data_IF_317765853369
#
_entry.id   IF_317765853369
#
_cell.length_a   1.000
_cell.length_b   1.000
_cell.length_c   1.000
_cell.angle_alpha   90.00
_cell.angle_beta   90.00
_cell.angle_gamma   90.00
#
_symmetry.space_group_name_H-M   'P 1'
#
loop_
_entity.id
_entity.type
_entity.pdbx_description
1 polymer ?
#
# COMPACT_ATOMS: atom_id res chain seq x y z
N UNK A 1 25.15 31.56 -6.35
CA UNK A 1 23.73 31.04 -6.94
C UNK A 1 23.92 30.10 -7.75
N UNK A 2 24.63 29.52 -8.77
CA UNK A 2 24.80 28.79 -9.54
C UNK A 2 25.44 27.60 -9.15
N UNK A 3 26.43 27.15 -8.22
CA UNK A 3 26.54 26.16 -7.38
C UNK A 3 25.52 25.63 -6.46
N UNK A 4 24.93 26.02 -5.43
CA UNK A 4 23.50 25.82 -5.41
C UNK A 4 22.90 25.16 -6.17
N UNK A 5 22.23 25.94 -7.16
CA UNK A 5 21.30 25.65 -8.56
C UNK A 5 21.88 24.13 -9.08
N UNK A 6 23.38 24.29 -8.93
CA UNK A 6 24.04 22.65 -9.67
C UNK A 6 24.06 21.90 -8.79
N UNK A 7 23.77 22.04 -7.30
CA UNK A 7 23.27 20.62 -6.43
C UNK A 7 21.95 20.36 -6.49
N UNK A 8 21.13 21.14 -6.31
CA UNK A 8 19.78 20.99 -6.49
C UNK A 8 19.46 20.15 -7.58
N UNK A 9 19.64 20.35 -8.79
CA UNK A 9 19.82 19.56 -10.13
C UNK A 9 20.25 18.09 -9.99
N UNK A 10 21.44 18.44 -9.51
CA UNK A 10 22.01 17.14 -9.31
C UNK A 10 21.32 15.95 -8.40
N UNK A 11 20.86 16.48 -7.22
CA UNK A 11 20.01 15.70 -6.21
C UNK A 11 18.82 15.28 -7.24
N UNK A 12 17.65 16.56 -7.63
CA UNK A 12 16.80 16.24 -8.27
C UNK A 12 16.87 15.34 -9.29
N UNK A 13 17.94 15.18 -10.06
CA UNK A 13 18.47 13.88 -11.49
C UNK A 13 18.47 12.38 -10.35
N UNK A 14 19.40 12.22 -9.55
CA UNK A 14 19.80 11.07 -8.86
C UNK A 14 18.18 10.38 -8.49
N UNK A 15 17.46 11.30 -7.66
CA UNK A 15 16.70 10.83 -6.97
C UNK A 15 15.05 10.40 -8.27
N UNK A 16 15.09 10.90 -9.69
CA UNK A 16 14.25 10.75 -11.11
C UNK A 16 14.74 9.68 -11.10
N UNK A 17 15.94 9.62 -11.57
CA UNK A 17 16.56 8.46 -11.92
C UNK A 17 16.20 7.07 -11.16
N UNK A 18 16.18 7.32 -9.85
CA UNK A 18 15.89 5.97 -9.18
C UNK A 18 14.54 5.92 -8.58
N UNK A 19 13.82 6.71 -8.65
CA UNK A 19 12.30 6.66 -9.43
C UNK A 19 11.74 6.18 -10.94
N UNK A 20 12.60 6.79 -11.64
CA UNK A 20 11.77 6.06 -12.97
C UNK A 20 12.46 4.32 -13.09
N UNK A 21 13.59 3.79 -12.28
CA UNK A 21 14.24 2.62 -12.98
C UNK A 21 13.49 2.15 -11.56
N UNK A 22 12.75 2.40 -10.17
CA UNK A 22 11.90 1.68 -9.23
C UNK A 22 10.52 1.24 -10.29
N UNK A 23 10.04 2.07 -10.96
CA UNK A 23 8.39 2.06 -11.58
C UNK A 23 8.75 1.36 -12.67
N UNK A 24 10.20 1.25 -13.44
CA UNK A 24 10.22 0.42 -14.49
C UNK A 24 10.27 -1.31 -14.17
N UNK A 25 11.07 -1.19 -13.07
CA UNK A 25 11.22 -2.45 -12.31
C UNK A 25 9.86 -3.61 -11.73
N UNK A 26 8.77 -2.28 -11.05
CA UNK A 26 7.68 -2.21 -10.74
C UNK A 26 6.73 -3.12 -11.74
N UNK A 27 6.81 -2.23 -13.19
CA UNK A 27 6.56 -2.45 -14.31
C UNK A 27 6.48 -4.11 -14.87
N UNK A 28 8.00 -4.48 -15.18
CA UNK A 28 8.29 -5.54 -15.40
C UNK A 28 8.19 -6.62 -14.58
N UNK A 29 8.11 -6.57 -12.95
CA UNK A 29 7.56 -7.96 -11.98
C UNK A 29 6.49 -8.01 -12.26
N UNK A 30 5.81 -6.97 -12.42
CA UNK A 30 4.06 -7.43 -12.30
C UNK A 30 3.24 -7.09 -13.97
N UNK A 31 4.01 -7.54 -15.03
CA UNK A 31 3.46 -7.07 -16.53
C UNK A 31 2.17 -8.07 -16.65
N UNK A 32 1.17 -7.29 -16.69
CA UNK A 32 -0.31 -8.16 -17.00
C UNK A 32 -0.65 -8.27 -18.91
N UNK A 33 -0.28 -7.38 -19.86
CA UNK A 33 -0.46 -7.22 -21.02
C UNK A 33 0.92 -6.98 -21.80
N UNK A 34 1.90 -7.11 -20.96
CA UNK A 34 3.40 -7.38 -21.90
C UNK A 34 3.56 -6.61 -22.52
N UNK A 35 3.58 -6.38 -23.88
CA UNK A 35 4.59 -4.96 -24.83
C UNK A 35 3.40 -4.18 -24.73
N UNK A 36 2.09 -4.36 -24.58
CA UNK A 36 0.95 -2.80 -24.51
C UNK A 36 1.59 -2.33 -23.19
N UNK A 37 1.38 -2.88 -22.32
CA UNK A 37 2.03 -2.09 -20.94
C UNK A 37 3.19 -1.28 -20.85
N UNK A 38 4.22 -1.50 -21.65
CA UNK A 38 5.70 -1.50 -21.81
C UNK A 38 5.21 -0.18 -22.44
N UNK A 39 4.65 -0.22 -23.61
CA UNK A 39 4.35 0.63 -24.52
C UNK A 39 3.38 2.36 -23.69
N UNK A 40 2.77 1.92 -22.46
CA UNK A 40 1.82 2.88 -21.75
C UNK A 40 2.82 3.55 -20.64
N UNK A 41 4.30 2.89 -20.63
CA UNK A 41 5.16 3.39 -19.55
C UNK A 41 5.28 4.89 -19.36
N UNK A 42 5.56 5.38 -20.35
CA UNK A 42 6.07 6.48 -20.47
C UNK A 42 4.47 7.90 -19.78
N UNK A 43 3.30 7.36 -20.18
CA UNK A 43 2.16 8.14 -19.85
C UNK A 43 2.52 7.26 -18.26
N UNK A 44 2.15 6.39 -17.87
CA UNK A 44 2.33 5.97 -16.07
C UNK A 44 3.50 7.10 -15.33
N UNK A 45 4.26 6.95 -16.27
CA UNK A 45 5.35 8.15 -15.54
C UNK A 45 5.42 9.22 -15.00
N UNK A 46 4.96 9.98 -16.51
CA UNK A 46 4.55 11.03 -16.43
C UNK A 46 2.97 11.50 -15.46
N UNK A 47 2.40 10.35 -15.19
CA UNK A 47 1.19 10.88 -14.53
C UNK A 47 2.16 10.83 -13.28
N UNK A 48 2.62 9.60 -12.58
CA UNK A 48 3.65 9.39 -11.63
C UNK A 48 4.52 11.12 -10.97
N UNK A 49 4.85 11.60 -11.98
CA UNK A 49 6.15 12.50 -12.02
C UNK A 49 5.70 13.60 -10.73
N UNK A 50 4.06 14.30 -10.64
CA UNK A 50 4.12 14.99 -9.51
C UNK A 50 4.81 14.72 -8.35
N UNK A 51 4.16 13.58 -7.80
CA UNK A 51 4.35 13.02 -6.93
C UNK A 51 6.20 12.52 -6.71
N UNK A 52 6.79 12.10 -7.60
CA UNK A 52 8.11 11.90 -7.43
C UNK A 52 8.55 13.16 -7.02
N UNK A 53 8.28 14.23 -7.69
CA UNK A 53 9.13 15.70 -6.98
C UNK A 53 8.53 15.80 -6.38
N UNK A 54 7.55 15.74 -5.51
CA UNK A 54 6.93 16.18 -4.25
C UNK A 54 7.78 15.40 -3.14
N UNK A 55 8.14 14.14 -3.33
CA UNK A 55 9.24 13.23 -2.49
C UNK A 55 10.22 13.50 -2.68
N UNK A 56 10.81 14.10 -3.43
CA UNK A 56 12.34 15.08 -3.73
C UNK A 56 11.87 15.95 -3.15
N UNK A 57 11.29 16.84 -3.36
CA UNK A 57 10.93 18.26 -2.29
C UNK A 57 11.23 17.84 -1.00
N UNK A 58 10.77 17.00 -0.57
CA UNK A 58 10.69 16.81 0.70
C UNK A 58 12.21 16.10 1.22
N UNK A 59 12.63 15.52 0.34
CA UNK A 59 14.31 14.87 0.39
C UNK A 59 15.04 16.21 0.62
N UNK A 60 14.40 17.46 0.15
CA UNK A 60 15.82 18.51 -0.39
C UNK A 60 15.22 20.07 0.73
N UNK A 61 14.61 19.82 1.20
CA UNK A 61 14.16 20.40 2.38
C UNK A 61 15.08 21.09 3.32
N UNK A 62 15.55 19.28 4.13
CA UNK A 62 16.55 19.18 5.04
C UNK A 62 18.02 19.46 4.51
N UNK A 63 18.39 18.87 3.56
CA UNK A 63 20.10 19.34 3.04
C UNK A 63 19.98 21.03 2.57
N UNK A 64 18.92 21.93 2.23
CA UNK A 64 19.11 23.11 2.01
C UNK A 64 18.92 24.02 3.46
N UNK A 65 18.29 23.15 4.12
CA UNK A 65 17.99 24.43 5.58
C UNK A 65 19.37 23.87 6.53
N UNK A 66 20.43 22.70 6.08
CA UNK A 66 21.62 22.47 7.18
C UNK A 66 22.36 23.07 6.03
N UNK A 67 22.12 23.93 4.69
CA UNK A 67 23.11 24.42 3.90
C UNK A 67 23.01 26.04 4.51
N UNK A 68 21.76 26.32 5.15
CA UNK A 68 21.54 27.69 5.16
C UNK A 68 22.17 27.53 6.65
N UNK A 69 21.33 26.88 7.24
CA UNK A 69 22.11 27.12 8.87
C UNK A 69 23.96 26.72 8.78
N UNK A 70 24.86 26.30 7.52
CA UNK A 70 26.18 26.49 7.96
C UNK A 70 26.42 27.78 7.24
N UNK A 71 25.51 28.81 7.15
CA UNK A 71 25.98 29.96 6.85
C UNK A 71 26.32 30.78 7.74
N UNK A 72 25.34 30.38 9.10
CA UNK A 72 25.63 31.06 10.26
C UNK A 72 26.52 30.36 11.41
N UNK A 73 26.43 28.99 11.04
CA UNK A 73 27.19 28.44 11.86
C UNK A 73 28.11 27.25 10.93
N UNK A 74 29.65 27.51 11.02
CA UNK A 74 30.43 26.97 10.08
C UNK A 74 30.75 25.49 10.47
N UNK A 75 29.72 25.37 12.24
CA UNK A 75 30.59 23.61 11.91
C UNK A 75 29.76 22.60 11.39
N UNK A 76 28.94 23.02 10.92
CA UNK A 76 28.39 22.05 9.62
C UNK A 76 29.36 21.18 8.85
N UNK A 77 29.76 19.76 9.05
CA UNK A 77 30.62 19.20 8.23
C UNK A 77 30.22 18.33 7.42
N UNK A 78 30.35 18.28 6.06
CA UNK A 78 29.94 17.12 5.32
C UNK A 78 29.76 16.19 5.16
N UNK A 79 30.18 15.48 6.43
CA UNK A 79 29.70 14.38 6.74
C UNK A 79 28.47 14.03 6.72
N UNK A 80 27.41 15.37 7.89
CA UNK A 80 26.10 15.12 8.20
C UNK A 80 25.36 14.76 6.60
N UNK A 81 25.55 15.83 5.36
CA UNK A 81 24.80 15.39 4.40
C UNK A 81 25.35 13.97 3.62
N UNK A 82 26.72 13.20 4.12
CA UNK A 82 26.99 12.50 3.48
C UNK A 82 26.20 11.15 4.35
N UNK A 83 25.40 11.20 5.51
CA UNK A 83 25.06 10.25 6.11
C UNK A 83 23.80 10.06 6.11
N UNK A 84 23.09 11.98 5.76
CA UNK A 84 21.70 11.56 5.63
C UNK A 84 21.17 11.42 4.18
N UNK A 85 21.52 11.43 3.23
CA UNK A 85 21.66 10.75 1.90
C UNK A 85 21.68 9.35 2.11
N UNK A 86 23.19 8.82 2.87
CA UNK A 86 23.13 7.25 2.59
C UNK A 86 21.91 6.86 3.44
N UNK A 87 21.36 7.12 4.60
CA UNK A 87 20.15 6.73 5.53
C UNK A 87 18.84 7.17 4.10
N UNK A 88 18.87 7.89 3.69
CA UNK A 88 17.35 8.21 3.29
C UNK A 88 17.59 7.40 1.73
N UNK A 89 18.32 7.48 0.82
CA UNK A 89 18.73 5.91 0.05
C UNK A 89 18.78 4.72 0.54
N UNK A 90 19.12 4.66 1.72
CA UNK A 90 19.26 2.89 1.51
C UNK A 90 17.28 2.27 1.85
N UNK A 91 16.97 3.73 2.89
CA UNK A 91 15.45 3.20 3.32
C UNK A 91 14.28 3.62 1.89
N UNK A 92 14.81 4.32 0.92
CA UNK A 92 14.26 4.70 -0.51
C UNK A 92 14.52 2.66 -1.05
N UNK A 93 15.97 2.79 -1.17
CA UNK A 93 16.09 1.72 -1.81
C UNK A 93 15.17 0.46 -1.55
N UNK A 94 15.07 0.20 -0.31
CA UNK A 94 14.46 -1.21 0.53
C UNK A 94 12.85 -0.91 0.29
N UNK A 95 12.23 -0.15 -0.08
CA UNK A 95 11.00 0.38 -0.04
C UNK A 95 10.57 -0.46 -1.55
N UNK A 96 11.84 -0.03 -2.25
CA UNK A 96 11.46 -0.01 -3.89
C UNK A 96 11.38 -1.03 -4.55
N UNK A 97 12.98 -1.72 -3.54
CA UNK A 97 12.80 -3.05 -4.15
C UNK A 97 11.89 -3.99 -3.17
N UNK A 98 11.38 -3.86 -2.39
CA UNK A 98 9.86 -5.02 -2.33
C UNK A 98 8.86 -4.94 -2.59
N UNK A 99 8.54 -3.31 -3.27
CA UNK A 99 7.46 -2.64 -3.48
C UNK A 99 6.74 -3.55 -4.67
N UNK A 100 7.12 -4.12 -5.91
CA UNK A 100 6.68 -4.64 -6.99
C UNK A 100 6.00 -6.29 -6.25
N UNK A 101 6.38 -6.90 -5.33
CA UNK A 101 6.10 -8.36 -4.67
C UNK A 101 4.89 -7.39 -3.79
N UNK A 102 5.01 -6.77 -2.75
CA UNK A 102 3.56 -6.26 -2.23
C UNK A 102 2.51 -5.75 -3.73
N UNK A 103 2.69 -5.64 -4.42
CA UNK A 103 1.18 -5.89 -5.22
C UNK A 103 1.09 -6.89 -6.40
N UNK A 104 2.33 -7.80 -6.25
CA UNK A 104 1.94 -9.43 -6.83
C UNK A 104 1.12 -9.77 -5.69
N UNK A 105 1.28 -9.89 -4.19
CA UNK A 105 0.52 -10.80 -3.56
C UNK A 105 -0.09 -10.63 -2.74
N UNK A 106 -0.78 -8.99 -2.73
CA UNK A 106 -1.55 -7.91 -1.93
C UNK A 106 -2.09 -7.50 -2.91
N UNK A 107 -2.14 -7.00 -4.17
CA UNK A 107 -2.82 -6.12 -4.96
C UNK A 107 -2.79 -4.32 -4.54
N UNK A 108 -1.69 -4.16 -3.66
CA UNK A 108 -1.32 -2.69 -3.69
C UNK A 108 0.00 -2.39 -3.24
N UNK A 109 0.21 -1.12 -3.36
CA UNK A 109 1.71 -0.70 -3.06
C UNK A 109 2.27 -1.00 -1.59
N UNK A 110 3.53 -1.23 -1.10
CA UNK A 110 4.02 -1.33 -0.25
C UNK A 110 3.52 0.03 0.84
N UNK A 111 3.56 -0.44 1.81
CA UNK A 111 3.15 0.68 3.32
C UNK A 111 3.10 0.23 3.92
N UNK A 112 3.17 0.82 5.61
CA UNK A 112 4.13 0.36 7.20
C UNK A 112 3.09 -1.07 7.49
N UNK A 113 1.33 -0.65 6.76
CA UNK A 113 0.98 -1.78 7.63
C UNK A 113 1.39 -3.22 7.51
N UNK A 114 2.31 -3.38 6.69
CA UNK A 114 2.76 -4.52 6.32
C UNK A 114 3.78 -4.86 7.57
N UNK A 115 4.60 -4.37 8.63
CA UNK A 115 5.01 -4.67 9.42
C UNK A 115 4.43 -5.74 10.41
N UNK A 116 2.64 -5.49 10.29
CA UNK A 116 2.04 -6.61 11.09
C UNK A 116 1.85 -7.97 10.93
N UNK A 117 2.29 -8.22 9.00
CA UNK A 117 2.51 -9.42 8.49
C UNK A 117 3.56 -10.07 8.90
N UNK A 118 4.84 -9.17 9.31
CA UNK A 118 5.88 -9.61 9.80
C UNK A 118 5.81 -10.18 11.05
N UNK A 119 4.92 -10.22 11.68
CA UNK A 119 4.42 -10.39 13.53
C UNK A 119 4.44 -11.87 13.30
N UNK A 120 4.76 -12.46 14.22
CA UNK A 120 4.40 -13.78 15.57
C UNK A 120 4.71 -15.28 14.99
N UNK A 121 3.89 -15.34 13.46
CA UNK A 121 3.53 -16.31 12.72
C UNK A 121 4.32 -16.53 11.51
N UNK A 122 4.66 -15.56 11.17
CA UNK A 122 5.76 -15.44 9.90
C UNK A 122 5.09 -16.31 8.50
N UNK A 123 3.90 -16.56 8.43
CA UNK A 123 3.19 -17.31 7.61
C UNK A 123 3.58 -16.93 6.21
N UNK A 124 3.04 -15.35 6.31
CA UNK A 124 3.23 -14.46 4.96
C UNK A 124 4.42 -14.54 4.71
N UNK A 125 5.88 -14.91 4.88
CA UNK A 125 6.83 -14.79 4.25
C UNK A 125 7.29 -16.03 3.69
N UNK A 126 7.08 -17.18 4.78
CA UNK A 126 7.10 -18.13 4.17
C UNK A 126 6.37 -18.49 3.17
N UNK A 127 5.23 -18.14 3.01
CA UNK A 127 4.52 -18.40 1.29
C UNK A 127 5.34 -17.81 0.33
N UNK A 128 6.15 -16.78 0.37
CA UNK A 128 6.76 -15.82 -0.42
C UNK A 128 7.98 -16.80 -1.65
N UNK A 129 7.83 -16.70 -3.11
CA UNK A 129 9.08 -17.41 -3.39
C UNK A 129 10.08 -17.30 -3.61
N UNK A 130 11.20 -18.04 -3.36
CA UNK A 130 12.40 -17.73 -3.27
C UNK A 130 12.99 -16.78 -4.46
N UNK A 131 12.43 -17.36 -5.95
CA UNK A 131 12.81 -16.21 -6.30
C UNK A 131 12.60 -14.76 -6.63
N UNK A 132 11.41 -14.85 -5.64
CA UNK A 132 11.28 -12.89 -5.07
C UNK A 132 12.33 -12.08 -4.79
N UNK A 133 12.60 -12.94 -3.47
CA UNK A 133 13.45 -12.54 -2.48
C UNK A 133 14.48 -12.14 -3.20
N UNK A 134 14.98 -13.23 -4.48
CA UNK A 134 16.51 -13.22 -5.28
C UNK A 134 16.22 -12.17 -6.28
N UNK A 135 15.18 -11.36 -6.77
CA UNK A 135 14.88 -10.17 -7.22
C UNK A 135 14.83 -9.60 -6.31
N UNK A 136 14.25 -8.88 -5.46
CA UNK A 136 14.22 -8.02 -4.24
C UNK A 136 15.58 -7.72 -3.86
N UNK A 137 16.64 -8.86 -3.50
CA UNK A 137 17.67 -8.42 -2.92
C UNK A 137 18.86 -8.42 -4.13
N UNK A 138 18.38 -8.67 -5.36
CA UNK A 138 19.60 -8.56 -6.67
C UNK A 138 19.29 -6.91 -6.59
N UNK A 139 18.10 -6.25 -6.70
CA UNK A 139 17.76 -4.86 -7.20
C UNK A 139 18.30 -4.39 -6.15
N UNK A 140 17.61 -4.20 -4.91
CA UNK A 140 18.18 -3.57 -3.86
C UNK A 140 19.62 -3.41 -3.94
N UNK A 141 20.59 -4.36 -3.93
CA UNK A 141 21.83 -4.57 -3.83
C UNK A 141 22.68 -3.79 -5.40
N UNK A 142 21.38 -3.53 -6.41
CA UNK A 142 21.88 -2.57 -7.73
C UNK A 142 22.06 -1.37 -7.37
N UNK A 143 20.72 -1.00 -6.50
CA UNK A 143 20.75 0.46 -6.25
C UNK A 143 21.96 0.83 -5.33
N UNK A 144 22.02 0.04 -4.22
CA UNK A 144 23.09 0.25 -3.38
C UNK A 144 24.61 0.98 -3.96
N UNK A 145 24.61 -0.31 -4.61
CA UNK A 145 25.80 -0.57 -5.63
C UNK A 145 25.77 0.84 -6.27
N UNK A 146 25.11 1.25 -7.18
CA UNK A 146 24.52 2.51 -7.99
C UNK A 146 25.14 3.89 -6.96
N UNK A 147 24.54 3.58 -6.10
CA UNK A 147 24.79 5.08 -5.27
C UNK A 147 26.06 5.28 -4.51
N UNK A 148 26.45 4.47 -3.88
CA UNK A 148 28.12 4.25 -3.96
C UNK A 148 29.15 4.54 -4.57
N UNK A 149 28.92 3.78 -5.88
CA UNK A 149 29.52 4.46 -7.10
C UNK A 149 29.87 5.20 -7.63
N UNK A 150 28.10 5.83 -7.56
CA UNK A 150 28.05 7.35 -8.62
C UNK A 150 27.14 7.69 -7.82
N UNK A 151 26.21 7.75 -7.33
CA UNK A 151 25.10 8.49 -6.87
C UNK A 151 25.87 9.50 -5.87
N UNK A 152 26.61 8.74 -4.83
CA UNK A 152 26.74 9.94 -3.79
C UNK A 152 28.02 10.58 -4.11
N UNK A 153 28.25 10.85 -4.87
CA UNK A 153 29.77 11.74 -5.66
C UNK A 153 28.94 13.05 -6.26
N UNK A 154 27.73 12.75 -6.79
CA UNK A 154 26.76 14.05 -7.18
C UNK A 154 25.99 14.64 -5.71
N UNK A 155 25.51 14.28 -4.61
CA UNK A 155 25.39 14.81 -3.61
C UNK A 155 26.24 15.54 -2.32
N UNK A 156 27.00 15.95 -2.93
CA UNK A 156 27.89 16.17 -2.01
C UNK A 156 27.97 17.80 -1.92
N UNK A 157 27.60 18.53 -0.88
CA UNK A 157 27.12 19.62 -0.61
C UNK A 157 28.34 21.03 -1.51
N UNK A 158 27.67 21.98 -1.71
CA UNK A 158 28.59 22.96 -2.48
C UNK A 158 29.41 24.27 -1.40
N UNK A 159 30.63 24.45 -1.77
CA UNK A 159 31.07 24.80 -1.02
C UNK A 159 30.40 26.41 -0.96
N UNK A 160 30.41 26.83 -2.33
CA UNK A 160 30.05 28.64 -2.75
C UNK A 160 28.78 28.60 -2.43
N UNK A 161 28.63 29.13 -1.37
CA UNK A 161 26.87 29.00 -1.27
C UNK A 161 26.12 30.63 -0.82
N UNK A 162 24.90 30.46 -1.76
CA UNK A 162 24.24 31.83 -2.08
C UNK A 162 22.82 31.94 -0.89
N UNK A 163 22.70 32.91 -0.13
CA UNK A 163 21.80 32.86 0.60
C UNK A 163 20.58 33.40 -0.25
N UNK A 164 20.12 34.25 -1.33
CA UNK A 164 18.81 34.12 -2.42
C UNK A 164 19.10 32.73 -3.04
N UNK A 165 19.76 32.17 -3.28
CA UNK A 165 19.26 31.34 -4.08
C UNK A 165 19.04 29.72 -2.85
N UNK A 166 19.32 29.94 -1.79
CA UNK A 166 18.85 28.84 -0.76
C UNK A 166 17.57 29.05 -0.44
N UNK A 167 17.28 30.12 -0.07
CA UNK A 167 15.85 30.85 0.05
C UNK A 167 14.64 30.34 -1.21
N UNK A 168 15.37 30.88 -2.69
CA UNK A 168 14.88 30.54 -3.70
C UNK A 168 14.20 28.99 -3.70
N UNK A 169 15.27 28.13 -3.49
CA UNK A 169 15.33 26.70 -3.84
C UNK A 169 14.62 25.94 -2.15
N UNK A 170 14.47 26.56 -1.24
CA UNK A 170 13.38 25.96 -0.47
C UNK A 170 12.23 26.29 -0.84
N UNK A 171 12.00 27.93 -1.29
CA UNK A 171 10.28 28.10 -1.97
C UNK A 171 10.36 27.00 -2.98
N UNK A 172 10.83 26.63 -3.86
CA UNK A 172 10.37 25.60 -5.12
C UNK A 172 10.47 24.29 -4.26
N UNK A 173 11.21 23.85 -3.29
CA UNK A 173 11.23 22.58 -2.62
C UNK A 173 10.02 22.61 -1.69
N UNK A 174 9.02 23.90 -1.36
CA UNK A 174 7.89 23.45 -0.48
C UNK A 174 6.60 23.30 -1.81
N UNK A 175 7.08 24.28 -3.17
CA UNK A 175 5.97 24.32 -3.79
C UNK A 175 5.81 23.04 -4.52
N UNK A 176 7.14 21.93 -5.00
CA UNK A 176 7.62 20.67 -5.28
C UNK A 176 6.54 19.37 -4.43
N UNK A 177 6.85 19.77 -2.80
CA UNK A 177 5.79 19.71 -1.63
C UNK A 177 4.50 19.12 -2.25
N UNK A 178 4.11 20.59 -2.23
CA UNK A 178 2.41 20.91 -1.75
C UNK A 178 1.97 20.07 -4.22
N UNK A 179 3.30 19.96 -4.69
CA UNK A 179 2.59 19.69 -6.02
C UNK A 179 1.85 20.39 -6.79
N UNK A 180 1.95 22.02 -6.51
CA UNK A 180 1.53 23.08 -7.76
C UNK A 180 1.17 23.74 -6.13
N UNK A 181 0.76 24.66 -7.28
CA UNK A 181 -0.31 26.11 -6.42
C UNK A 181 -1.70 25.87 -6.60
N UNK A 182 -2.51 24.48 -6.55
CA UNK A 182 -4.01 24.63 -6.26
C UNK A 182 -4.24 24.86 -5.23
N UNK A 183 -5.59 24.82 -4.56
CA UNK A 183 -6.33 24.38 -3.61
C UNK A 183 -5.82 23.80 -2.76
N UNK A 184 -6.21 22.49 -3.36
CA UNK A 184 -5.73 20.89 -2.85
C UNK A 184 -4.13 20.48 -2.46
N UNK A 185 -3.48 19.71 -1.59
CA UNK A 185 -2.34 19.85 -1.99
C UNK A 185 -2.00 18.31 -2.74
N UNK A 186 -1.20 17.69 -3.08
CA UNK A 186 -0.94 16.21 -3.75
C UNK A 186 -0.85 15.45 -3.17
N UNK A 187 -2.14 14.65 -3.46
CA UNK A 187 -2.24 13.20 -2.99
C UNK A 187 -2.16 12.07 -3.69
N UNK A 188 -2.06 10.44 -2.77
CA UNK A 188 -2.40 9.51 -3.69
C UNK A 188 -3.10 9.73 -5.12
N UNK A 189 -4.24 9.70 -5.14
CA UNK A 189 -5.31 10.08 -6.11
C UNK A 189 -4.97 10.87 -7.77
N UNK A 190 -3.66 11.64 -7.22
CA UNK A 190 -3.30 12.46 -8.13
C UNK A 190 -2.10 11.41 -9.24
N UNK A 191 -1.60 10.38 -8.82
CA UNK A 191 -1.56 9.17 -9.99
C UNK A 191 -2.39 8.34 -10.44
N UNK A 192 -3.78 8.67 -9.90
CA UNK A 192 -5.13 7.26 -10.50
C UNK A 192 -5.52 7.85 -11.96
N UNK A 193 -5.28 8.29 -12.93
CA UNK A 193 -5.70 8.63 -14.39
C UNK A 193 -6.42 7.70 -15.18
N UNK A 194 -5.81 6.10 -15.25
CA UNK A 194 -6.64 5.29 -16.24
C UNK A 194 -7.41 4.31 -15.06
N UNK A 195 -8.41 3.94 -15.76
CA UNK A 195 -9.38 2.69 -15.56
C UNK A 195 -9.23 1.34 -14.82
N UNK A 196 -7.49 1.56 -15.69
CA UNK A 196 -6.50 0.32 -15.14
C UNK A 196 -5.65 0.65 -13.88
N UNK A 197 -6.01 -0.24 -13.17
CA UNK A 197 -5.53 -0.19 -11.79
C UNK A 197 -4.32 -0.71 -11.53
N UNK A 198 -3.31 -1.25 -12.31
CA UNK A 198 -2.12 -1.58 -12.34
C UNK A 198 -1.15 -0.37 -13.26
N UNK A 199 -1.78 -0.03 -14.49
CA UNK A 199 -1.55 1.53 -14.50
C UNK A 199 -1.12 2.59 -13.44
N UNK A 200 -2.10 2.94 -13.08
CA UNK A 200 -2.59 4.12 -11.82
C UNK A 200 -1.29 3.31 -10.70
N UNK A 201 -1.08 2.47 -10.12
CA UNK A 201 0.05 1.72 -9.53
C UNK A 201 1.22 2.00 -9.77
N UNK A 202 1.32 1.62 -11.24
CA UNK A 202 3.04 1.88 -11.50
C UNK A 202 3.28 3.16 -11.69
N UNK A 203 2.02 4.61 -11.88
CA UNK A 203 2.41 5.60 -11.97
C UNK A 203 2.41 6.31 -10.44
N UNK A 204 2.34 5.45 -9.25
CA UNK A 204 2.12 5.75 -8.15
C UNK A 204 3.67 5.81 -7.71
N UNK A 205 4.34 6.94 -6.78
CA UNK A 205 5.42 7.02 -6.21
C UNK A 205 5.15 5.89 -4.97
N UNK A 206 5.77 4.78 -5.12
CA UNK A 206 5.35 3.71 -3.67
C UNK A 206 6.15 4.42 -2.07
N UNK A 207 7.30 5.02 -2.15
CA UNK A 207 7.96 5.84 -0.61
C UNK A 207 7.02 6.76 -0.61
N UNK A 208 6.16 7.83 -1.43
CA UNK A 208 5.20 8.65 -0.90
C UNK A 208 3.98 7.79 -0.69
N UNK A 209 3.61 6.83 -1.11
CA UNK A 209 2.20 5.84 -0.83
C UNK A 209 2.51 5.60 0.51
N UNK A 210 3.95 4.88 0.97
CA UNK A 210 4.08 4.44 2.33
C UNK A 210 3.79 5.53 3.49
N UNK A 211 4.91 6.70 2.97
CA UNK A 211 4.55 7.70 3.99
C UNK A 211 3.71 8.18 4.18
N UNK A 212 2.38 8.90 3.11
CA UNK A 212 1.04 9.21 3.33
C UNK A 212 0.08 8.22 3.91
N UNK A 213 -0.01 6.77 3.50
CA UNK A 213 -0.30 5.89 4.56
C UNK A 213 -0.21 6.03 6.20
N UNK A 214 1.21 6.23 6.24
CA UNK A 214 1.76 6.09 7.53
C UNK A 214 1.23 7.53 8.10
N UNK A 215 1.33 8.67 7.69
CA UNK A 215 0.48 10.09 8.21
C UNK A 215 -1.11 9.68 8.22
N UNK A 216 -1.43 8.65 7.74
CA UNK A 216 -3.09 9.00 8.08
C UNK A 216 -3.19 7.60 8.81
N UNK A 217 -2.62 6.99 9.32
CA UNK A 217 -2.73 5.89 10.27
C UNK A 217 -3.57 6.16 11.23
N UNK A 218 -3.73 7.32 11.70
CA UNK A 218 -4.10 7.52 13.00
C UNK A 218 -5.19 7.66 12.80
N UNK A 219 -6.01 8.57 11.31
CA UNK A 219 -7.41 8.25 10.76
C UNK A 219 -8.50 7.41 10.90
N UNK A 220 -7.35 5.68 10.67
CA UNK A 220 -7.99 4.41 11.24
C UNK A 220 -7.76 4.04 12.61
N UNK A 221 -7.85 5.05 13.48
CA UNK A 221 -8.18 4.69 14.75
C UNK A 221 -9.60 3.70 14.74
N UNK A 222 -9.91 3.45 15.82
CA UNK A 222 -11.12 2.08 16.09
C UNK A 222 -12.20 2.93 15.56
N UNK A 223 -13.03 3.09 14.78
CA UNK A 223 -14.48 3.44 14.47
C UNK A 223 -14.91 3.59 15.93
N UNK A 224 -15.34 4.77 16.41
CA UNK A 224 -15.76 5.11 16.99
C UNK A 224 -17.38 5.06 16.77
N UNK A 225 -18.45 4.39 17.01
CA UNK A 225 -19.95 4.27 16.58
C UNK A 225 -20.70 4.86 17.83
N UNK A 226 -19.83 4.69 18.94
CA UNK A 226 -20.51 5.37 20.00
C UNK A 226 -19.96 6.12 20.92
N UNK A 227 -20.36 6.77 21.56
CA UNK A 227 -19.50 7.88 22.40
C UNK A 227 -19.45 7.15 23.81
N UNK A 228 -19.98 5.95 24.20
CA UNK A 228 -20.36 5.24 25.66
C UNK A 228 -20.29 4.15 25.42
N UNK A 229 -19.82 3.29 26.36
CA UNK A 229 -20.62 1.77 26.11
C UNK A 229 -21.87 1.38 26.35
N UNK A 230 -22.37 1.96 27.22
CA UNK A 230 -23.58 2.07 27.59
C UNK A 230 -24.24 2.09 26.30
N UNK A 231 -24.29 3.06 25.85
CA UNK A 231 -25.40 3.40 24.49
C UNK A 231 -24.83 1.86 23.84
N UNK A 232 -23.43 1.49 23.31
CA UNK A 232 -23.50 0.20 22.22
C UNK A 232 -24.62 -0.92 22.56
N UNK A 233 -24.36 -1.21 23.98
CA UNK A 233 -25.76 -2.02 25.06
C UNK A 233 -26.96 -1.98 25.17
N UNK A 234 -26.96 -0.68 25.10
CA UNK A 234 -28.68 -0.22 24.57
C UNK A 234 -29.07 -0.93 23.56
N UNK A 235 -28.35 -0.45 22.55
CA UNK A 235 -28.60 -0.72 21.20
C UNK A 235 -28.61 -2.41 21.40
N UNK A 236 -27.41 -2.80 21.47
CA UNK A 236 -27.27 -4.57 21.43
C UNK A 236 -28.28 -4.76 21.91
N UNK A 237 -28.87 -4.10 23.24
CA UNK A 237 -30.17 -5.37 23.82
C UNK A 237 -31.23 -5.06 23.32
N UNK A 238 -31.66 -4.10 22.55
CA UNK A 238 -32.56 -3.92 21.27
C UNK A 238 -32.67 -5.16 20.03
N UNK A 239 -31.40 -5.50 19.77
CA UNK A 239 -31.75 -6.87 19.09
C UNK A 239 -32.32 -7.73 19.66
N UNK A 240 -32.62 -8.88 18.37
CA UNK A 240 -33.84 -9.65 19.00
C UNK A 240 -32.47 -10.48 19.59
N UNK A 241 -32.37 -11.10 20.77
CA UNK A 241 -31.89 -12.21 21.46
C UNK A 241 -32.27 -13.37 20.89
N UNK A 242 -31.61 -14.39 20.14
CA UNK A 242 -31.77 -15.78 20.09
C UNK A 242 -31.98 -16.76 21.15
N UNK A 243 -33.15 -16.74 21.98
CA UNK A 243 -33.58 -17.12 23.29
C UNK A 243 -34.28 -18.10 22.30
N UNK A 244 -34.61 -18.47 21.67
CA UNK A 244 -35.27 -19.88 20.84
C UNK A 244 -34.04 -20.76 19.89
N UNK A 245 -33.63 -21.87 20.71
CA UNK A 245 -33.39 -22.74 20.61
C UNK A 245 -32.72 -23.04 18.66
N UNK A 246 -31.47 -23.65 18.59
CA UNK A 246 -31.55 -23.36 17.11
C UNK A 246 -31.98 -24.37 16.35
N UNK A 247 -33.46 -24.03 15.79
CA UNK A 247 -34.39 -24.78 14.84
C UNK A 247 -33.55 -25.33 13.69
N UNK A 248 -33.41 -27.11 13.83
CA UNK A 248 -32.84 -27.76 13.08
C UNK A 248 -33.39 -28.02 11.63
N UNK A 249 -33.29 -27.42 10.67
CA UNK A 249 -33.20 -27.08 9.32
C UNK A 249 -33.85 -28.21 8.69
N UNK A 250 -32.21 -29.30 9.07
CA UNK A 250 -32.18 -30.67 8.70
C UNK A 250 -31.97 -31.71 9.58
N UNK A 251 -32.73 -32.92 9.70
CA UNK A 251 -32.57 -33.96 10.38
C UNK A 251 -31.14 -34.69 10.51
N UNK A 252 -30.43 -34.02 11.79
CA UNK A 252 -28.83 -34.65 11.93
C UNK A 252 -28.88 -36.25 12.79
N UNK A 253 -28.37 -37.22 12.44
CA UNK A 253 -27.82 -38.10 13.35
C UNK A 253 -26.31 -38.36 13.57
N UNK A 254 -26.15 -39.06 14.45
CA UNK A 254 -24.47 -39.13 14.71
C UNK A 254 -23.35 -39.83 13.55
N UNK A 255 -24.16 -40.44 12.33
CA UNK A 255 -23.53 -40.97 11.08
C UNK A 255 -23.37 -39.61 10.19
N UNK A 256 -23.69 -38.26 10.53
CA UNK A 256 -24.54 -37.44 9.61
C UNK A 256 -22.51 -36.75 8.97
N UNK A 257 -22.53 -36.71 7.99
CA UNK A 257 -20.85 -36.30 7.89
C UNK A 257 -21.09 -34.35 7.25
N UNK A 258 -20.61 -33.54 7.44
CA UNK A 258 -20.37 -32.58 7.02
C UNK A 258 -19.63 -31.95 6.19
N UNK A 259 -19.79 -31.44 4.94
CA UNK A 259 -18.86 -30.74 4.32
C UNK A 259 -19.22 -29.29 4.40
N UNK A 260 -17.71 -28.78 4.41
CA UNK A 260 -18.32 -27.10 4.09
C UNK A 260 -17.34 -27.03 2.91
N UNK A 261 -17.86 -26.19 1.89
CA UNK A 261 -17.52 -25.88 0.76
C UNK A 261 -17.10 -24.16 0.65
N UNK A 262 -16.14 -23.89 0.60
CA UNK A 262 -15.52 -21.88 0.78
C UNK A 262 -15.75 -21.84 -0.54
N UNK A 263 -15.94 -20.88 -1.75
CA UNK A 263 -15.98 -20.55 -2.81
C UNK A 263 -15.09 -19.56 -2.34
N UNK A 264 -13.76 -19.25 -3.15
CA UNK A 264 -12.93 -18.00 -2.89
C UNK A 264 -13.31 -16.80 -3.86
N UNK A 265 -13.61 -16.05 -3.66
CA UNK A 265 -14.19 -14.62 -4.12
C UNK A 265 -15.65 -14.87 -5.57
N UNK A 266 -16.47 -15.70 -5.15
CA UNK A 266 -17.49 -16.64 -5.37
C UNK A 266 -18.70 -14.98 -5.36
N UNK A 267 -19.20 -14.48 -6.25
CA UNK A 267 -20.30 -13.46 -5.91
C UNK A 267 -21.90 -14.71 -6.44
N UNK A 268 -22.66 -13.99 -6.21
CA UNK A 268 -24.22 -14.59 -6.50
C UNK A 268 -24.56 -13.91 -8.17
N UNK A 269 -23.75 -12.49 -8.53
CA UNK A 269 -23.38 -12.57 -9.86
C UNK A 269 -23.95 -13.58 -10.54
N UNK A 270 -22.70 -14.45 -10.61
CA UNK A 270 -22.59 -15.27 -11.80
C UNK A 270 -23.17 -16.71 -10.88
N UNK A 271 -24.57 -17.07 -10.97
CA UNK A 271 -25.38 -17.70 -10.61
C UNK A 271 -26.69 -17.25 -11.22
N UNK A 272 -26.94 -18.62 -12.10
CA UNK A 272 -28.17 -18.33 -12.65
C UNK A 272 -29.37 -18.34 -12.16
N UNK A 273 -29.34 -18.89 -11.26
CA UNK A 273 -30.78 -19.65 -9.86
C UNK A 273 -30.66 -18.00 -9.27
N UNK A 274 -29.71 -17.44 -9.03
CA UNK A 274 -29.64 -16.41 -7.87
C UNK A 274 -29.78 -14.71 -8.54
N UNK A 275 -29.32 -14.53 -10.00
CA UNK A 275 -28.99 -13.33 -10.13
C UNK A 275 -29.75 -13.24 -12.12
N UNK A 276 -29.82 -14.40 -12.34
CA UNK A 276 -30.59 -14.41 -13.85
C UNK A 276 -29.39 -14.81 -14.98
N UNK A 277 -30.28 -14.94 -15.89
CA UNK A 277 -29.26 -15.32 -17.32
C UNK A 277 -27.57 -14.55 -17.63
N UNK A 278 -27.65 -13.24 -17.52
CA UNK A 278 -27.13 -12.38 -18.02
C UNK A 278 -25.50 -12.56 -18.06
N UNK A 279 -25.72 -12.88 -16.59
CA UNK A 279 -23.57 -13.97 -16.34
C UNK A 279 -23.82 -14.85 -16.05
N UNK A 280 -24.75 -15.96 -15.96
CA UNK A 280 -25.09 -17.41 -15.85
C UNK A 280 -23.92 -18.09 -15.81
N UNK A 281 -23.10 -18.36 -15.03
CA UNK A 281 -22.04 -19.26 -15.74
C UNK A 281 -21.61 -20.58 -14.58
N UNK A 282 -22.93 -21.15 -13.86
CA UNK A 282 -22.43 -22.07 -12.47
C UNK A 282 -23.42 -23.16 -12.88
N UNK A 283 -23.72 -23.62 -13.79
CA UNK A 283 -25.08 -24.65 -14.00
C UNK A 283 -24.89 -25.72 -13.27
N UNK A 284 -24.11 -26.64 -12.93
CA UNK A 284 -23.83 -27.30 -11.75
C UNK A 284 -24.18 -27.16 -10.64
N UNK A 285 -23.62 -25.89 -10.09
CA UNK A 285 -23.67 -25.27 -9.02
C UNK A 285 -25.96 -25.00 -8.51
N UNK A 286 -25.77 -24.26 -9.80
CA UNK A 286 -27.74 -24.33 -9.77
C UNK A 286 -28.71 -25.35 -9.94
N UNK A 287 -28.01 -26.36 -10.12
CA UNK A 287 -28.72 -27.61 -10.22
C UNK A 287 -28.31 -28.08 -8.95
N UNK A 288 -27.63 -28.25 -7.79
CA UNK A 288 -27.64 -28.71 -6.83
C UNK A 288 -28.37 -28.48 -5.79
N UNK A 289 -28.16 -26.48 -6.23
CA UNK A 289 -29.27 -25.52 -4.79
C UNK A 289 -30.75 -25.99 -5.10
N UNK A 290 -31.28 -26.04 -6.21
CA UNK A 290 -32.65 -26.72 -6.91
C UNK A 290 -33.09 -28.15 -6.33
N UNK A 291 -32.40 -29.15 -5.62
CA UNK A 291 -32.06 -30.18 -5.18
C UNK A 291 -32.35 -29.92 -3.29
N UNK A 292 -31.54 -28.95 -3.13
CA UNK A 292 -31.71 -28.70 -1.31
C UNK A 292 -32.39 -27.45 -1.26
N UNK A 293 -31.90 -26.59 0.28
CA UNK A 293 -32.27 -25.49 0.40
C UNK A 293 -31.14 -24.01 0.08
N UNK A 294 -31.61 -23.27 -0.59
CA UNK A 294 -30.61 -22.51 -0.88
C UNK A 294 -31.45 -20.96 -0.18
N UNK A 295 -30.16 -20.09 -0.10
CA UNK A 295 -30.68 -18.45 0.94
C UNK A 295 -30.54 -17.59 -0.30
N UNK A 296 -31.71 -17.25 -1.10
CA UNK A 296 -32.05 -16.11 -2.09
C UNK A 296 -31.10 -14.40 -1.75
N UNK A 297 -31.22 -14.26 -0.05
CA UNK A 297 -30.86 -13.48 0.82
C UNK A 297 -29.23 -14.15 1.80
N UNK A 298 -28.57 -14.00 1.20
CA UNK A 298 -27.59 -14.42 2.13
C UNK A 298 -25.88 -13.29 1.65
N UNK A 299 -25.68 -12.70 2.61
CA UNK A 299 -24.91 -12.21 2.79
C UNK A 299 -23.73 -12.36 3.43
N UNK A 300 -22.46 -11.99 2.31
CA UNK A 300 -21.19 -12.35 3.45
C UNK A 300 -20.83 -10.97 4.64
N UNK A 301 -20.34 -11.61 5.47
CA UNK A 301 -20.15 -10.81 6.91
C UNK A 301 -19.22 -9.74 6.51
N UNK A 302 -18.27 -9.84 5.04
CA UNK A 302 -17.40 -9.18 4.82
C UNK A 302 -16.60 -9.39 3.14
N UNK A 303 -16.31 -8.42 2.97
CA UNK A 303 -15.52 -8.32 1.56
C UNK A 303 -14.11 -8.82 1.28
N UNK A 304 -13.79 -9.52 2.13
CA UNK A 304 -12.56 -10.00 2.59
C UNK A 304 -12.51 -11.36 3.18
N UNK A 305 -11.77 -12.27 2.72
CA UNK A 305 -11.19 -13.83 2.79
C UNK A 305 -10.84 -14.20 4.49
N UNK A 306 -10.26 -13.44 4.57
CA UNK A 306 -9.54 -13.50 6.43
C UNK A 306 -10.63 -13.40 7.00
N UNK A 307 -11.32 -12.18 6.48
CA UNK A 307 -13.23 -11.78 7.71
C UNK A 307 -13.94 -12.80 7.50
N UNK A 308 -14.04 -13.33 6.43
CA UNK A 308 -15.36 -14.13 5.90
C UNK A 308 -15.06 -15.74 6.28
N UNK A 309 -13.88 -16.45 6.35
CA UNK A 309 -13.31 -17.49 6.88
C UNK A 309 -13.70 -17.38 8.57
N UNK A 310 -13.10 -16.50 9.11
CA UNK A 310 -13.53 -16.11 10.73
C UNK A 310 -15.21 -16.35 10.97
N UNK A 311 -15.51 -15.71 10.09
CA UNK A 311 -17.12 -15.62 10.64
C UNK A 311 -17.80 -16.59 10.44
N UNK A 312 -17.65 -17.50 9.07
CA UNK A 312 -17.98 -18.47 8.80
C UNK A 312 -17.72 -19.98 9.61
N UNK A 313 -16.16 -19.77 10.95
CA UNK A 313 -15.84 -20.42 11.64
C UNK A 313 -16.24 -20.40 12.85
N UNK A 314 -16.62 -19.01 13.17
CA UNK A 314 -16.40 -18.93 14.98
C UNK A 314 -17.93 -18.20 14.62
N UNK A 315 -18.97 -17.95 13.71
CA UNK A 315 -19.68 -17.17 13.58
C UNK A 315 -19.56 -15.74 14.66
N UNK A 316 -18.37 -15.10 14.70
CA UNK A 316 -18.38 -14.00 14.99
C UNK A 316 -18.55 -12.95 13.58
N UNK A 317 -19.37 -11.62 13.71
CA UNK A 317 -19.52 -11.01 12.88
C UNK A 317 -17.56 -9.91 12.67
N UNK A 318 -18.14 -9.49 11.52
CA UNK A 318 -16.65 -8.87 10.91
C UNK A 318 -16.53 -7.88 11.50
N UNK A 319 -15.52 -7.03 11.73
CA UNK A 319 -15.07 -6.16 12.31
C UNK A 319 -14.83 -4.90 10.99
N UNK A 320 -15.03 -3.38 11.26
CA UNK A 320 -15.27 -2.55 10.06
C UNK A 320 -14.28 -2.31 10.05
N UNK A 321 -12.78 -2.49 10.60
CA UNK A 321 -11.53 -2.34 10.06
C UNK A 321 -10.41 -3.38 10.02
N UNK A 322 -10.21 -3.58 11.48
CA UNK A 322 -9.41 -5.02 11.88
C UNK A 322 -10.08 -6.13 11.79
N UNK A 323 -9.38 -7.41 11.48
CA UNK A 323 -9.50 -8.84 11.77
C UNK A 323 -9.11 -9.37 12.56
N UNK A 324 -10.04 -10.24 13.27
CA UNK A 324 -9.59 -10.36 14.67
C UNK A 324 -8.73 -11.91 14.70
N UNK A 325 -8.52 -12.45 13.39
CA UNK A 325 -7.14 -13.07 12.95
C UNK A 325 -6.05 -12.23 13.10
N UNK A 326 -5.44 -10.74 13.45
CA UNK A 326 -4.45 -10.22 13.67
C UNK A 326 -4.44 -10.36 15.53
N UNK A 327 -5.40 -10.69 16.07
CA UNK A 327 -5.25 -11.04 17.42
C UNK A 327 -5.59 -12.32 18.28
N UNK A 328 -4.86 -13.42 17.38
CA UNK A 328 -5.08 -15.01 17.84
C UNK A 328 -5.26 -14.90 19.34
N UNK A 329 -4.26 -13.98 20.69
CA UNK A 329 -5.06 -14.55 21.73
C UNK A 329 -5.99 -13.97 22.46
N UNK A 330 -7.08 -13.46 21.54
CA UNK A 330 -8.26 -13.25 21.70
C UNK A 330 -9.11 -14.21 21.16
N UNK A 331 -8.88 -15.03 20.33
CA UNK A 331 -9.44 -16.24 19.61
C UNK A 331 -9.76 -17.42 20.77
N UNK A 332 -8.81 -17.18 21.87
CA UNK A 332 -8.43 -18.78 22.46
C UNK A 332 -9.39 -18.81 23.23
N UNK A 333 -10.25 -17.60 23.81
CA UNK A 333 -10.97 -18.22 24.88
C UNK A 333 -12.45 -18.34 25.38
#
# INVERSE_FOLDING_TARGET
>A
MIQVLRYFIKVLLVFLAVFLTAKLFFLLVNLQEGFADIKQFPTMWWNGLRLDLSLIGYILIIPLLLLLIRFFVKNVKDAIFRYYFAIIFILIAIIVATDPFFYSYWGQKANLSFIQFLGKENAGVASIAIRDFILAFGFLFLLIFCYFKWFSKWLIPPQKKSLLGLIVLLGLSVLMVRGGLGIVPINISSAFYSSNNFHNNTALNTVWNAMATEFERDKHKALVFYDSNDEAEEVLSKLPKSNNGIDHLVAKDSSTNVLLIVLESFSAKVSGLLSGEEFASTPNLDSIMKEGIYFNNAYASSFRSDKGLLALTSGIPSGARQTLTNFPDRLAA
#
